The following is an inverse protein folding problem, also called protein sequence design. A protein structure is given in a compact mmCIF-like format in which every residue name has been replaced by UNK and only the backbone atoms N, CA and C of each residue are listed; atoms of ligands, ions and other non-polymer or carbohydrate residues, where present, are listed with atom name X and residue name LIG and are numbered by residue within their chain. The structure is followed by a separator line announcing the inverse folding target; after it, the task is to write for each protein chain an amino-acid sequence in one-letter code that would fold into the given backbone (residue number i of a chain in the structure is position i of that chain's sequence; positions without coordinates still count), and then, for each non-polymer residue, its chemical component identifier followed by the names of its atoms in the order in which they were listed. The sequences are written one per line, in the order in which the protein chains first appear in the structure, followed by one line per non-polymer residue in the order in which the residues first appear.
data_IF_138101476367
#
_entry.id   IF_138101476367
#
_cell.length_a   1.000
_cell.length_b   1.000
_cell.length_c   1.000
_cell.angle_alpha   90.00
_cell.angle_beta   90.00
_cell.angle_gamma   90.00
#
_symmetry.space_group_name_H-M   'P 1'
#
loop_
_entity.id
_entity.type
_entity.pdbx_description
1 polymer ?
#
# COMPACT_ATOMS: atom_id res chain seq x y z
N UNK A 1 -27.04 4.49 2.49
CA UNK A 1 -27.17 5.48 3.35
C UNK A 1 -25.89 5.67 4.47
N UNK A 2 -26.00 3.77 4.93
CA UNK A 2 -25.20 3.83 6.26
C UNK A 2 -23.81 4.40 6.70
N UNK A 3 -22.79 4.13 5.06
CA UNK A 3 -21.60 4.57 5.11
C UNK A 3 -21.25 5.46 4.93
N UNK A 4 -22.48 6.58 4.81
CA UNK A 4 -22.10 8.29 4.70
C UNK A 4 -21.97 8.58 6.45
N UNK A 5 -23.30 8.56 7.44
CA UNK A 5 -23.35 8.39 8.68
C UNK A 5 -21.94 8.01 9.43
N UNK A 6 -21.92 6.77 9.43
CA UNK A 6 -20.20 6.36 9.60
C UNK A 6 -19.15 7.03 9.41
N UNK A 7 -18.87 7.38 8.55
CA UNK A 7 -18.10 8.72 7.85
C UNK A 7 -18.14 9.57 8.81
N UNK A 8 -19.29 10.96 8.67
CA UNK A 8 -19.93 11.85 9.65
C UNK A 8 -19.00 11.56 11.07
N UNK A 9 -19.88 10.38 11.71
CA UNK A 9 -19.58 9.75 13.09
C UNK A 9 -18.11 10.25 13.21
N UNK A 10 -17.62 9.48 12.60
CA UNK A 10 -15.90 8.90 12.53
C UNK A 10 -15.30 10.69 12.90
N UNK A 11 -15.42 11.33 11.55
CA UNK A 11 -15.16 12.90 11.91
C UNK A 11 -15.22 13.83 13.16
N UNK A 12 -16.27 13.58 13.48
CA UNK A 12 -16.81 13.98 15.47
C UNK A 12 -15.88 13.56 16.25
N UNK A 13 -16.11 12.36 15.83
CA UNK A 13 -14.60 11.68 17.14
C UNK A 13 -13.33 11.87 17.02
N UNK A 14 -13.26 12.88 15.87
CA UNK A 14 -11.37 13.56 15.56
C UNK A 14 -10.27 12.32 14.87
N UNK A 15 -11.11 10.76 14.42
CA UNK A 15 -10.80 10.18 13.55
C UNK A 15 -10.66 10.36 11.89
N UNK A 16 -9.44 10.98 11.53
CA UNK A 16 -9.32 10.77 10.52
C UNK A 16 -9.53 9.72 9.58
N UNK A 17 -10.02 9.37 8.03
CA UNK A 17 -9.84 8.31 7.48
C UNK A 17 -8.47 8.25 7.17
N UNK A 18 -7.99 7.09 6.58
CA UNK A 18 -6.42 6.82 6.22
C UNK A 18 -6.53 7.29 4.36
N UNK A 19 -5.37 8.21 4.03
CA UNK A 19 -4.99 8.84 3.05
C UNK A 19 -4.66 7.55 2.05
N UNK A 20 -5.47 7.92 0.50
CA UNK A 20 -5.37 7.03 -0.14
C UNK A 20 -4.08 7.11 -1.16
N UNK A 21 -3.09 6.89 -1.31
CA UNK A 21 -2.48 6.56 -2.16
C UNK A 21 -2.16 5.29 -3.19
N UNK A 22 -1.02 6.25 -4.82
CA UNK A 22 -1.15 5.20 -5.65
C UNK A 22 0.30 5.32 -5.33
N UNK A 23 0.92 3.95 -5.30
CA UNK A 23 2.95 3.72 -4.96
C UNK A 23 3.51 3.86 -6.26
N UNK A 24 4.55 4.36 -6.38
CA UNK A 24 5.46 3.70 -7.92
C UNK A 24 5.95 2.74 -7.80
N UNK A 25 5.87 1.68 -8.47
CA UNK A 25 6.88 0.90 -8.96
C UNK A 25 8.15 0.94 -8.01
N UNK A 26 8.81 1.89 -8.56
CA UNK A 26 10.31 2.32 -8.43
C UNK A 26 10.02 2.14 -5.85
N UNK A 27 8.80 2.56 -5.49
CA UNK A 27 8.62 2.71 -4.28
C UNK A 27 8.56 1.48 -3.34
N UNK A 28 7.90 0.15 -4.71
CA UNK A 28 7.93 -1.26 -4.08
C UNK A 28 8.77 -2.00 -4.27
N UNK A 29 10.10 -1.46 -5.08
CA UNK A 29 11.45 -2.13 -5.48
C UNK A 29 12.34 -1.36 -4.64
N UNK A 30 12.63 -0.13 -4.05
CA UNK A 30 13.47 0.27 -3.26
C UNK A 30 13.18 -0.17 -1.85
N UNK A 31 11.72 -0.23 -1.43
CA UNK A 31 11.18 -1.25 -0.10
C UNK A 31 11.69 -2.94 -0.40
N UNK A 32 11.14 -3.38 -0.67
CA UNK A 32 11.88 -4.55 -1.23
C UNK A 32 13.10 -5.21 -0.86
N UNK A 33 14.14 -3.99 -1.28
CA UNK A 33 15.51 -4.03 -1.03
C UNK A 33 16.12 -3.72 -0.14
N UNK A 34 15.93 -2.17 0.48
CA UNK A 34 16.40 -1.69 1.69
C UNK A 34 15.45 -1.71 2.73
N UNK A 35 15.89 -2.23 4.13
CA UNK A 35 14.45 -2.06 5.05
C UNK A 35 14.64 -0.58 5.83
N UNK A 36 15.78 0.14 5.98
CA UNK A 36 16.05 1.28 6.35
C UNK A 36 15.33 2.58 5.53
N UNK A 37 14.86 2.01 4.07
CA UNK A 37 14.45 3.64 3.26
C UNK A 37 13.08 3.69 3.76
N UNK A 38 13.09 5.12 3.24
CA UNK A 38 11.50 5.66 3.25
C UNK A 38 10.55 4.87 2.27
N UNK A 39 11.04 4.23 1.55
CA UNK A 39 9.99 3.37 0.78
C UNK A 39 9.62 2.24 1.44
N UNK A 40 10.41 1.51 2.33
CA UNK A 40 10.11 1.05 3.29
C UNK A 40 9.18 0.85 4.09
N UNK A 41 9.53 2.06 4.92
CA UNK A 41 8.02 2.67 5.99
C UNK A 41 7.01 2.84 5.63
N UNK A 42 6.47 3.75 3.79
CA UNK A 42 5.41 4.07 3.14
C UNK A 42 4.84 2.57 2.76
N UNK A 43 5.48 1.48 2.76
CA UNK A 43 4.70 0.22 2.57
C UNK A 43 3.93 -0.43 3.80
N UNK A 44 4.66 -0.13 4.69
CA UNK A 44 4.87 -0.59 6.02
C UNK A 44 3.17 -0.12 6.64
N UNK A 45 3.18 1.34 6.41
CA UNK A 45 1.99 2.27 6.67
C UNK A 45 1.05 1.96 6.09
N UNK A 46 1.17 1.22 4.58
CA UNK A 46 -0.03 0.74 3.79
C UNK A 46 -0.46 -0.35 3.82
N UNK A 47 0.29 -1.48 4.54
CA UNK A 47 0.10 -3.00 4.82
C UNK A 47 -0.58 -2.70 5.99
N UNK A 48 -0.33 -1.81 7.10
CA UNK A 48 -0.98 -1.40 8.69
C UNK A 48 -2.47 -0.72 8.27
N UNK A 49 -2.55 0.09 7.09
CA UNK A 49 -3.81 0.28 6.42
C UNK A 49 -4.38 1.79 7.98
N UNK A 50 -4.09 2.22 8.59
CA UNK A 50 -4.49 2.65 10.09
C UNK A 50 -4.52 4.43 9.12
N UNK A 51 -2.89 5.01 8.51
CA UNK A 51 -2.48 6.20 8.21
C UNK A 51 -2.43 6.32 6.56
N UNK A 52 -2.32 5.38 6.13
CA UNK A 52 -2.07 5.18 4.25
C UNK A 52 -3.36 4.14 4.16
N UNK A 53 -3.91 4.25 2.89
CA UNK A 53 -4.55 3.02 2.28
C UNK A 53 -4.12 3.28 0.48
N UNK A 54 -2.90 2.02 0.41
CA UNK A 54 -2.15 1.76 -1.18
C UNK A 54 -3.72 1.65 -2.07
N UNK A 55 -3.74 2.26 -3.24
CA UNK A 55 -5.09 1.72 -4.21
C UNK A 55 -4.46 1.58 -5.53
N UNK A 56 -4.72 0.89 -6.01
CA UNK A 56 -4.12 0.38 -7.71
C UNK A 56 -5.62 0.46 -8.42
N UNK A 57 -5.41 0.41 -10.20
CA UNK A 57 -6.11 -0.11 -10.93
C UNK A 57 -5.77 -0.89 -11.22
N UNK A 58 -6.39 -1.73 -12.19
CA UNK A 58 -6.14 -3.08 -12.37
C UNK A 58 -5.22 -3.17 -13.33
N UNK A 59 -4.77 -1.74 -14.37
CA UNK A 59 -3.82 -1.96 -15.13
C UNK A 59 -2.36 -1.58 -14.61
N UNK A 60 -2.31 -0.94 -13.07
CA UNK A 60 -1.04 -0.94 -12.37
C UNK A 60 -0.86 -2.02 -11.27
N UNK A 61 -2.18 -2.71 -10.92
CA UNK A 61 -2.20 -4.43 -10.17
C UNK A 61 -1.27 -4.98 -11.20
N UNK A 62 -1.20 -5.58 -12.68
CA UNK A 62 -0.70 -6.31 -13.45
C UNK A 62 0.86 -5.60 -14.02
N UNK A 63 0.98 -4.41 -13.94
CA UNK A 63 2.57 -3.73 -13.73
C UNK A 63 3.40 -4.10 -12.26
N UNK A 64 1.91 -4.25 -11.47
CA UNK A 64 3.35 -4.48 -10.04
C UNK A 64 3.77 -6.04 -9.84
N UNK A 65 2.87 -6.89 -10.70
CA UNK A 65 2.97 -7.94 -10.18
C UNK A 65 3.61 -8.42 -11.74
N UNK A 66 3.82 -7.76 -12.42
CA UNK A 66 5.04 -7.85 -13.52
C UNK A 66 6.14 -7.83 -13.08
N UNK A 67 6.51 -6.78 -12.32
CA UNK A 67 8.06 -6.12 -11.93
C UNK A 67 8.04 -6.81 -10.40
N UNK A 68 7.11 -7.58 -9.66
CA UNK A 68 7.60 -7.90 -8.17
C UNK A 68 8.15 -9.21 -8.65
N UNK A 69 7.66 -9.97 -9.74
CA UNK A 69 8.02 -11.30 -10.17
C UNK A 69 9.41 -11.57 -10.95
N UNK A 70 9.96 -10.27 -11.21
CA UNK A 70 11.58 -9.94 -12.13
C UNK A 70 12.66 -9.30 -11.19
N UNK A 71 12.31 -8.29 -10.30
CA UNK A 71 12.99 -7.48 -9.62
C UNK A 71 12.69 -7.62 -8.05
N UNK A 72 11.76 -8.04 -7.76
CA UNK A 72 11.80 -8.63 -6.54
C UNK A 72 11.76 -9.93 -5.77
N UNK A 73 12.49 -10.91 -6.73
CA UNK A 73 12.20 -12.00 -6.83
C UNK A 73 13.13 -13.30 -5.71
N UNK A 74 13.84 -12.40 -5.32
CA UNK A 74 15.02 -13.28 -4.70
C UNK A 74 14.77 -12.18 -3.22
N UNK A 75 13.58 -11.24 -3.44
CA UNK A 75 13.59 -10.47 -2.02
C UNK A 75 12.81 -11.19 -0.80
N UNK A 76 13.28 -11.24 0.73
CA UNK A 76 12.43 -11.78 1.66
C UNK A 76 11.17 -10.86 1.97
N UNK A 77 11.32 -9.97 1.29
CA UNK A 77 9.87 -9.36 1.50
C UNK A 77 9.39 -8.80 0.92
N UNK A 78 9.50 -9.77 -0.39
CA UNK A 78 8.12 -9.86 -1.35
C UNK A 78 6.88 -10.37 -1.02
N UNK A 79 6.78 -11.56 0.02
CA UNK A 79 5.54 -12.13 0.22
C UNK A 79 4.87 -10.64 0.82
N UNK A 80 4.95 -9.49 1.49
CA UNK A 80 4.56 -8.53 2.06
C UNK A 80 4.19 -7.56 1.11
N UNK A 81 4.88 -7.69 -0.19
CA UNK A 81 4.75 -6.54 -1.55
C UNK A 81 3.53 -7.41 -2.02
N UNK A 82 3.97 -8.84 -2.02
CA UNK A 82 2.47 -9.22 -3.10
C UNK A 82 1.20 -9.14 -2.18
N UNK A 83 0.80 -9.20 -0.66
CA UNK A 83 -0.02 -9.05 0.14
C UNK A 83 -0.90 -7.41 -0.02
N UNK A 84 0.10 -6.33 -0.31
CA UNK A 84 0.23 -5.02 -0.41
C UNK A 84 -0.81 -4.99 -1.98
N UNK A 85 0.04 -5.35 -2.86
CA UNK A 85 -0.94 -5.58 -4.39
C UNK A 85 -2.08 -6.24 -4.53
N UNK A 86 -2.27 -7.16 -3.89
CA UNK A 86 -3.73 -8.14 -3.80
C UNK A 86 -4.53 -7.05 -3.04
N UNK A 87 -4.38 -6.34 -1.80
CA UNK A 87 -5.39 -5.77 -1.31
C UNK A 87 -5.28 -4.21 -1.59
N UNK A 88 -4.51 -3.42 -2.63
CA UNK A 88 -4.40 -2.22 -2.80
C UNK A 88 -5.84 -2.00 -4.20
#
# INVERSE_FOLDING_TARGET
MLKGVLRILGRLAGKRPPKRVVLDTNVLIAAAWNKGSASRRIVEACLEGKDLRAVSSPALRREYEFILKRAARKSKYRKSLQHLVETA
#
